data_IF_031047176886
#
_entry.id   IF_031047176886
#
_cell.length_a   1.000
_cell.length_b   1.000
_cell.length_c   1.000
_cell.angle_alpha   90.00
_cell.angle_beta   90.00
_cell.angle_gamma   90.00
#
_symmetry.space_group_name_H-M   'P 1'
#
loop_
_entity.id
_entity.type
_entity.pdbx_description
1 polymer ?
#
# COMPACT_ATOMS: atom_id res chain seq x y z
N UNK A 1 -15.08 4.83 -10.40
CA UNK A 1 -14.69 4.01 -9.04
C UNK A 1 -13.06 4.17 -9.10
N UNK A 2 -12.59 4.35 -7.48
CA UNK A 2 -11.07 3.96 -8.09
C UNK A 2 -10.69 2.88 -6.90
N UNK A 3 -10.40 1.68 -7.08
CA UNK A 3 -10.34 0.50 -6.03
C UNK A 3 -8.64 1.02 -5.37
N UNK A 4 -8.27 0.91 -4.43
CA UNK A 4 -6.68 1.30 -3.81
C UNK A 4 -6.29 0.34 -3.04
N UNK A 5 -5.64 -0.56 -3.80
CA UNK A 5 -4.50 -1.78 -3.00
C UNK A 5 -3.05 -1.83 -2.32
N UNK A 6 -2.85 -1.58 -0.97
CA UNK A 6 -1.75 -1.59 -0.57
C UNK A 6 -1.71 -1.98 0.83
N UNK A 7 -0.96 -2.02 1.50
CA UNK A 7 -0.34 -2.23 3.03
C UNK A 7 -0.43 -0.35 3.78
N UNK A 8 -0.66 -0.75 5.21
CA UNK A 8 -0.59 0.26 5.81
C UNK A 8 1.27 0.98 5.84
N UNK A 9 1.83 -0.14 5.89
CA UNK A 9 2.83 -0.47 5.11
C UNK A 9 3.82 0.89 4.13
N UNK A 10 2.46 0.63 3.24
CA UNK A 10 2.83 1.70 1.83
C UNK A 10 2.20 2.69 1.91
N UNK A 11 1.27 2.94 3.00
CA UNK A 11 0.45 4.00 2.97
C UNK A 11 -0.82 4.41 2.63
N UNK A 12 -1.44 3.05 3.19
CA UNK A 12 -2.91 2.78 2.63
C UNK A 12 -3.84 3.72 3.56
N UNK A 13 -3.33 4.23 5.04
CA UNK A 13 -3.94 5.08 5.49
C UNK A 13 -3.91 6.43 5.78
N UNK A 14 -2.57 6.78 4.82
CA UNK A 14 -2.68 8.19 4.31
C UNK A 14 -3.90 8.54 3.09
N UNK A 15 -4.12 7.67 2.38
CA UNK A 15 -4.98 7.63 1.42
C UNK A 15 -6.38 8.83 1.83
N UNK A 16 -6.89 9.06 2.80
CA UNK A 16 -7.94 9.71 3.05
C UNK A 16 -7.49 11.13 3.72
N UNK A 17 -6.10 11.40 4.32
CA UNK A 17 -5.50 12.26 4.42
C UNK A 17 -4.90 13.19 3.03
N UNK A 18 -4.42 12.47 1.97
CA UNK A 18 -4.19 12.76 0.92
C UNK A 18 -5.03 13.42 0.00
N UNK A 19 -6.45 12.93 0.35
CA UNK A 19 -7.68 13.59 -0.61
C UNK A 19 -7.96 14.49 0.11
N UNK A 20 -7.73 14.80 1.32
CA UNK A 20 -8.13 15.90 2.12
C UNK A 20 -7.58 17.17 1.71
N UNK A 21 -6.01 16.97 1.53
CA UNK A 21 -4.92 17.78 0.97
C UNK A 21 -5.35 18.40 -0.30
N UNK A 22 -5.95 17.43 -0.97
CA UNK A 22 -6.60 18.02 -2.42
C UNK A 22 -7.69 18.67 -2.43
N UNK A 23 -8.68 18.26 -1.49
CA UNK A 23 -9.77 19.06 -1.55
C UNK A 23 -9.72 20.45 -0.70
N UNK A 24 -8.45 20.87 0.14
CA UNK A 24 -8.13 21.85 0.34
C UNK A 24 -7.73 22.89 -0.52
N UNK A 25 -6.77 22.26 -1.67
CA UNK A 25 -6.17 22.68 -2.84
C UNK A 25 -7.45 23.65 -3.93
N UNK A 26 -8.41 23.07 -3.75
CA UNK A 26 -9.43 23.03 -4.85
C UNK A 26 -10.86 22.70 -4.26
N UNK A 27 -11.01 24.06 -3.09
CA UNK A 27 -12.49 24.04 -2.22
C UNK A 27 -13.33 23.69 -3.01
N UNK A 28 -13.83 24.61 -4.30
CA UNK A 28 -14.47 24.65 -5.17
C UNK A 28 -15.32 23.60 -6.07
N UNK A 29 -14.40 22.62 -6.10
CA UNK A 29 -14.26 21.19 -6.92
C UNK A 29 -14.76 20.46 -6.27
N UNK A 30 -14.12 20.51 -5.31
CA UNK A 30 -14.69 18.85 -4.26
C UNK A 30 -15.01 19.27 -2.59
N UNK A 31 -16.10 18.31 -2.78
CA UNK A 31 -17.15 18.44 -1.82
C UNK A 31 -16.58 17.74 -0.47
N UNK A 32 -17.21 18.29 0.68
CA UNK A 32 -16.33 17.45 1.58
C UNK A 32 -16.62 15.15 1.63
N UNK A 33 -15.02 14.96 1.81
CA UNK A 33 -15.06 13.83 2.02
C UNK A 33 -15.97 12.84 2.68
N UNK A 34 -17.00 11.93 1.96
CA UNK A 34 -17.57 10.87 2.88
C UNK A 34 -17.37 9.60 2.78
N UNK A 35 -17.63 9.30 4.70
CA UNK A 35 -17.27 8.06 4.77
C UNK A 35 -17.75 7.23 5.62
N UNK A 36 -18.83 6.39 4.66
CA UNK A 36 -20.22 6.25 5.83
C UNK A 36 -19.91 4.92 6.44
N UNK A 37 -20.14 4.77 7.47
CA UNK A 37 -20.05 3.88 8.60
C UNK A 37 -21.03 2.59 8.68
N UNK A 38 -21.43 2.32 7.49
CA UNK A 38 -22.36 1.34 7.47
C UNK A 38 -22.43 1.12 5.81
N UNK A 39 -23.06 -0.61 5.86
CA UNK A 39 -23.45 -0.87 4.47
C UNK A 39 -24.73 0.13 3.53
N UNK A 40 -26.04 0.36 4.78
CA UNK A 40 -27.03 1.16 4.58
C UNK A 40 -26.43 2.04 4.25
N UNK A 41 -25.42 3.21 5.06
CA UNK A 41 -25.29 4.71 4.67
C UNK A 41 -24.30 4.94 3.22
N UNK A 42 -23.72 4.01 3.06
CA UNK A 42 -22.57 3.75 1.87
C UNK A 42 -23.77 3.34 1.10
N UNK A 43 -24.63 2.55 1.00
CA UNK A 43 -25.88 2.37 -0.57
C UNK A 43 -26.63 3.46 -0.44
N UNK A 44 -27.04 4.49 0.73
CA UNK A 44 -27.73 5.71 0.88
C UNK A 44 -26.61 6.53 0.35
N UNK A 45 -25.34 7.26 0.62
CA UNK A 45 -24.56 7.86 0.13
C UNK A 45 -24.05 7.62 -1.59
N UNK A 46 -24.13 6.48 -2.02
CA UNK A 46 -24.43 6.57 -3.66
C UNK A 46 -25.45 6.51 -4.44
N UNK A 47 -26.50 6.99 -3.61
CA UNK A 47 -27.63 7.54 -4.51
C UNK A 47 -28.16 8.97 -3.79
N UNK A 48 -27.51 9.60 -3.21
CA UNK A 48 -27.57 10.70 -3.04
C UNK A 48 -26.88 11.91 -3.84
N UNK A 49 -27.28 13.19 -3.33
CA UNK A 49 -26.18 14.11 -3.56
C UNK A 49 -27.00 15.34 -4.00
N UNK A 50 -26.21 16.60 -4.17
CA UNK A 50 -27.33 17.62 -4.55
C UNK A 50 -26.44 18.62 -6.19
N UNK A 51 -27.49 18.74 -7.35
CA UNK A 51 -26.42 18.89 -8.59
C UNK A 51 -25.76 20.20 -8.41
N UNK A 52 -24.48 20.15 -8.50
CA UNK A 52 -23.65 21.61 -8.76
C UNK A 52 -22.25 21.05 -8.95
N UNK A 53 -21.40 21.95 -9.33
CA UNK A 53 -19.80 21.90 -9.61
C UNK A 53 -19.06 21.28 -8.91
N UNK A 54 -19.54 20.80 -8.13
CA UNK A 54 -18.59 19.86 -6.73
C UNK A 54 -18.52 18.45 -6.95
N UNK A 55 -17.54 17.50 -6.99
CA UNK A 55 -17.24 16.33 -7.25
C UNK A 55 -17.74 15.56 -5.50
N UNK A 56 -18.56 14.88 -5.91
CA UNK A 56 -19.03 13.82 -4.52
C UNK A 56 -17.53 12.42 -4.37
N UNK A 57 -16.88 13.05 -3.26
CA UNK A 57 -15.66 11.77 -3.03
C UNK A 57 -16.33 10.91 -1.84
N UNK A 58 -16.19 9.59 -1.97
CA UNK A 58 -17.13 8.54 -1.15
C UNK A 58 -16.00 7.40 -0.80
N UNK A 59 -15.44 7.71 -0.11
CA UNK A 59 -14.11 6.57 0.82
C UNK A 59 -14.91 5.33 1.41
N UNK A 60 -14.91 4.46 0.74
CA UNK A 60 -15.30 3.35 1.74
C UNK A 60 -13.83 2.15 2.32
N UNK A 61 -13.70 2.39 3.19
CA UNK A 61 -12.63 1.35 4.04
C UNK A 61 -13.03 0.17 3.68
N UNK A 62 -12.66 -1.04 2.95
CA UNK A 62 -13.19 -2.10 2.73
C UNK A 62 -12.38 -3.60 3.31
N UNK A 63 -11.48 -3.16 3.83
CA UNK A 63 -10.13 -3.75 4.63
C UNK A 63 -10.82 -5.38 5.43
N UNK A 64 -12.33 -4.82 5.75
CA UNK A 64 -12.72 -5.59 7.03
C UNK A 64 -14.02 -6.40 6.22
N UNK A 65 -14.38 -5.80 5.46
CA UNK A 65 -15.07 -6.84 3.99
C UNK A 65 -15.27 -8.22 4.10
N UNK A 66 -16.41 -8.86 4.23
CA UNK A 66 -16.39 -10.42 4.04
C UNK A 66 -16.07 -10.21 2.19
N UNK A 67 -15.67 -11.55 1.90
CA UNK A 67 -15.51 -11.56 0.40
C UNK A 67 -16.95 -11.41 -0.06
N UNK A 68 -18.06 -11.71 -0.07
CA UNK A 68 -19.72 -11.09 -0.43
C UNK A 68 -19.90 -10.07 -0.15
N UNK A 69 -19.80 -9.22 0.98
CA UNK A 69 -19.66 -8.03 1.18
C UNK A 69 -18.76 -6.84 0.04
N UNK A 70 -17.56 -7.37 0.05
CA UNK A 70 -16.51 -6.71 -0.80
C UNK A 70 -17.50 -6.41 -2.25
N UNK A 71 -17.74 -7.83 -3.14
CA UNK A 71 -18.07 -7.97 -4.07
C UNK A 71 -19.80 -7.40 -4.26
N UNK A 72 -20.30 -7.35 -3.59
CA UNK A 72 -21.55 -6.46 -3.15
C UNK A 72 -21.53 -4.90 -3.52
N UNK A 73 -20.83 -4.80 -2.55
CA UNK A 73 -20.37 -3.23 -2.50
C UNK A 73 -19.93 -2.61 -3.48
N UNK A 74 -18.78 -3.28 -4.43
CA UNK A 74 -18.38 -2.72 -5.81
C UNK A 74 -19.05 -2.92 -6.97
N UNK A 75 -20.13 -3.81 -6.72
CA UNK A 75 -21.27 -3.91 -7.71
C UNK A 75 -22.29 -2.88 -7.24
N UNK A 76 -22.35 -2.13 -6.33
CA UNK A 76 -23.04 -1.47 -6.11
C UNK A 76 -22.38 0.28 -6.28
N UNK A 77 -21.40 0.14 -6.24
CA UNK A 77 -20.64 1.33 -6.90
C UNK A 77 -20.56 1.46 -8.45
N UNK A 78 -20.82 0.36 -9.23
CA UNK A 78 -20.61 0.76 -10.09
C UNK A 78 -22.23 0.67 -10.95
N UNK A 79 -23.32 0.13 -10.18
CA UNK A 79 -24.68 -0.05 -10.86
C UNK A 79 -25.59 0.83 -10.10
N UNK A 80 -25.46 1.71 -8.98
CA UNK A 80 -26.66 2.55 -8.16
C UNK A 80 -25.53 3.39 -8.85
N UNK A 81 -26.50 4.60 -9.85
CA UNK A 81 -26.54 6.11 -10.12
C UNK A 81 -26.81 7.34 -9.21
N UNK A 82 -26.37 8.48 -8.85
CA UNK A 82 -26.56 9.54 -8.63
C UNK A 82 -28.00 9.99 -9.17
N UNK A 83 -28.73 11.24 -8.76
CA UNK A 83 -29.45 12.16 -9.13
C UNK A 83 -28.87 12.66 -10.03
N UNK A 84 -29.19 12.76 -11.63
CA UNK A 84 -28.84 13.91 -12.81
C UNK A 84 -28.01 15.49 -12.36
N UNK A 85 -27.04 15.36 -12.62
CA UNK A 85 -26.22 16.71 -12.47
C UNK A 85 -25.70 16.67 -11.04
N UNK A 86 -25.51 15.30 -10.99
CA UNK A 86 -24.45 14.78 -9.06
C UNK A 86 -23.49 14.39 -9.86
N UNK A 87 -22.14 14.10 -9.73
CA UNK A 87 -21.00 13.70 -9.94
C UNK A 87 -20.38 13.45 -8.75
N UNK A 88 -20.07 11.62 -8.80
CA UNK A 88 -19.35 11.05 -7.84
C UNK A 88 -18.05 9.92 -8.52
N UNK A 89 -17.29 9.77 -7.32
CA UNK A 89 -16.31 8.65 -6.90
C UNK A 89 -16.36 7.97 -5.77
N UNK A 90 -16.49 6.71 -5.99
CA UNK A 90 -15.90 5.83 -4.88
C UNK A 90 -14.52 5.46 -5.31
N UNK A 91 -13.94 5.40 -3.88
CA UNK A 91 -12.53 5.02 -3.43
C UNK A 91 -12.70 3.87 -2.95
N UNK A 92 -12.35 2.56 -3.05
CA UNK A 92 -12.51 1.20 -2.22
C UNK A 92 -10.86 1.36 -1.51
N UNK A 93 -10.77 0.91 -0.34
CA UNK A 93 -9.87 0.84 0.50
C UNK A 93 -9.76 -0.84 0.65
N UNK A 94 -8.77 -1.66 -0.22
CA UNK A 94 -8.66 -3.22 0.29
C UNK A 94 -6.69 -3.14 0.66
N UNK A 95 -6.65 -4.28 1.69
CA UNK A 95 -5.68 -4.62 2.11
C UNK A 95 -5.62 -6.03 1.71
N UNK A 96 -4.13 -5.98 0.65
CA UNK A 96 -3.94 -7.14 -0.19
C UNK A 96 -3.32 -8.44 0.63
N UNK A 97 -3.00 -8.39 1.61
CA UNK A 97 -2.72 -9.64 3.19
C UNK A 97 -4.45 -10.50 2.83
N UNK A 98 -5.43 -9.74 2.53
CA UNK A 98 -6.47 -10.79 2.48
C UNK A 98 -6.74 -11.62 1.08
N UNK A 99 -5.82 -12.12 0.78
CA UNK A 99 -6.08 -13.02 -0.40
C UNK A 99 -7.65 -13.27 -0.82
N UNK A 100 -8.21 -13.67 -0.13
CA UNK A 100 -10.05 -13.63 -0.02
C UNK A 100 -10.23 -12.95 -1.25
N UNK A 101 -10.07 -11.21 -1.19
CA UNK A 101 -10.74 -9.94 -1.10
C UNK A 101 -10.15 -10.25 -2.40
N UNK A 102 -8.68 -10.41 -2.91
CA UNK A 102 -8.19 -10.28 -4.42
C UNK A 102 -8.72 -11.34 -5.50
N UNK A 103 -8.66 -12.18 -4.66
CA UNK A 103 -9.99 -13.32 -5.67
C UNK A 103 -11.33 -12.54 -5.84
N UNK A 104 -12.02 -11.67 -5.37
CA UNK A 104 -13.13 -11.30 -6.09
C UNK A 104 -13.08 -10.43 -7.12
N UNK A 105 -11.85 -9.88 -7.40
CA UNK A 105 -11.72 -8.64 -8.13
C UNK A 105 -11.97 -9.69 -9.68
N UNK A 106 -12.38 -8.38 -10.46
CA UNK A 106 -12.55 -8.93 -11.97
C UNK A 106 -11.43 -8.10 -12.95
N UNK A 107 -11.18 -8.69 -14.14
CA UNK A 107 -10.50 -7.76 -14.93
C UNK A 107 -10.50 -6.04 -15.00
N UNK A 108 -12.03 -5.59 -14.88
CA UNK A 108 -12.58 -4.40 -15.14
C UNK A 108 -12.43 -3.99 -13.66
N UNK A 109 -12.10 -4.77 -12.43
CA UNK A 109 -12.04 -3.98 -11.40
C UNK A 109 -10.33 -3.23 -11.53
N UNK A 110 -9.39 -4.17 -12.20
CA UNK A 110 -8.13 -3.70 -12.55
C UNK A 110 -7.53 -2.80 -12.54
N UNK A 111 -8.80 -2.52 -14.04
CA UNK A 111 -8.57 -1.14 -14.65
C UNK A 111 -8.68 0.22 -14.06
N UNK A 112 -9.53 -0.49 -12.66
CA UNK A 112 -10.15 0.62 -12.02
C UNK A 112 -8.99 0.58 -10.53
N UNK A 113 -7.99 -0.10 -10.67
CA UNK A 113 -7.29 -0.47 -9.49
C UNK A 113 -6.02 1.01 -9.55
N UNK A 114 -5.29 1.35 -8.48
CA UNK A 114 -4.10 2.30 -8.08
C UNK A 114 -3.59 1.08 -6.62
N UNK A 115 -2.57 0.85 -7.58
CA UNK A 115 -1.34 -0.18 -6.67
C UNK A 115 -0.44 0.97 -5.82
N UNK A 116 -0.57 1.23 -4.37
CA UNK A 116 -0.13 1.68 -3.35
C UNK A 116 1.88 1.27 -3.56
N UNK A 117 2.93 1.85 -3.48
CA UNK A 117 4.25 0.92 -4.19
C UNK A 117 4.98 2.01 -3.32
N UNK A 118 6.28 1.26 -3.07
CA UNK A 118 7.11 1.72 -2.25
C UNK A 118 7.96 2.80 -3.35
N UNK A 119 8.49 3.97 -2.62
CA UNK A 119 9.05 4.84 -3.58
C UNK A 119 10.67 4.45 -3.67
N UNK A 120 11.17 4.55 -5.58
CA UNK A 120 11.89 4.40 -6.00
C UNK A 120 12.83 5.47 -5.51
N UNK A 121 13.84 5.42 -6.28
CA UNK A 121 15.25 6.65 -6.31
C UNK A 121 14.11 7.68 -7.07
N UNK A 122 13.45 7.22 -8.02
CA UNK A 122 13.25 8.18 -8.97
C UNK A 122 11.82 9.27 -8.44
N UNK A 123 11.33 8.37 -7.78
CA UNK A 123 10.50 8.80 -6.75
C UNK A 123 10.40 9.94 -5.45
N UNK A 124 11.63 9.75 -5.34
CA UNK A 124 12.39 10.42 -4.12
C UNK A 124 12.87 11.47 -4.28
N UNK A 125 13.72 11.17 -6.00
CA UNK A 125 14.40 12.96 -6.18
C UNK A 125 13.05 13.32 -6.54
N UNK A 126 11.79 13.54 -6.53
CA UNK A 126 10.90 14.44 -6.38
C UNK A 126 10.66 15.13 -5.12
N UNK A 127 10.63 14.07 -4.31
CA UNK A 127 10.50 14.82 -2.62
C UNK A 127 11.92 15.00 -1.83
N UNK A 128 12.84 15.13 -2.44
CA UNK A 128 14.04 15.58 -1.81
C UNK A 128 14.30 16.93 -2.84
N UNK A 129 13.66 17.69 -3.45
CA UNK A 129 13.78 18.68 -4.37
C UNK A 129 12.79 19.38 -3.45
N UNK A 130 13.11 21.02 -3.41
CA UNK A 130 12.97 22.24 -3.44
C UNK A 130 12.59 22.45 -1.71
N UNK A 131 11.31 22.72 -1.10
CA UNK A 131 11.18 23.09 0.44
C UNK A 131 10.25 22.18 1.02
N UNK A 132 10.60 20.72 0.52
CA UNK A 132 9.79 19.31 0.78
C UNK A 132 10.32 19.24 2.04
N UNK A 133 9.94 18.47 3.17
CA UNK A 133 10.56 17.96 3.94
C UNK A 133 11.63 17.22 4.37
N UNK A 134 11.68 16.05 2.95
CA UNK A 134 12.41 15.40 2.60
C UNK A 134 13.87 16.28 1.93
N UNK A 135 14.23 17.39 1.69
CA UNK A 135 14.74 18.00 1.30
C UNK A 135 15.98 18.36 1.71
N UNK A 136 16.28 17.83 2.79
CA UNK A 136 17.72 17.60 3.57
C UNK A 136 18.46 16.62 2.92
N UNK A 137 17.54 15.47 2.28
CA UNK A 137 18.02 14.32 2.18
C UNK A 137 18.46 13.95 0.65
N UNK A 138 18.55 15.17 0.01
CA UNK A 138 18.84 15.64 -1.83
C UNK A 138 19.75 14.98 -2.39
N UNK A 139 21.12 14.89 -1.40
CA UNK A 139 22.52 14.38 -2.06
C UNK A 139 22.01 13.01 -2.50
N UNK A 140 23.48 12.47 -3.33
CA UNK A 140 22.82 11.04 -3.97
C UNK A 140 23.44 10.00 -3.30
N UNK A 141 24.43 9.90 -2.34
CA UNK A 141 24.94 9.19 -1.31
C UNK A 141 24.03 9.33 -0.02
N UNK A 142 23.56 10.05 0.36
CA UNK A 142 22.33 10.50 1.24
C UNK A 142 20.53 10.19 0.77
N UNK A 143 20.40 10.19 -0.48
CA UNK A 143 19.39 8.93 -1.21
C UNK A 143 19.78 7.72 -1.29
N UNK A 144 21.17 7.57 -1.44
CA UNK A 144 21.23 6.13 -1.95
C UNK A 144 20.87 5.00 -0.46
N UNK A 145 21.67 5.39 0.86
CA UNK A 145 21.71 5.27 1.98
C UNK A 145 19.94 5.18 2.45
N UNK A 146 19.01 6.42 2.47
CA UNK A 146 17.76 6.31 2.54
C UNK A 146 17.16 5.17 1.82
N UNK A 147 17.35 5.35 1.00
CA UNK A 147 16.70 3.27 -0.09
C UNK A 147 17.12 2.41 0.61
N UNK A 148 18.73 2.15 0.98
CA UNK A 148 18.83 1.56 1.73
C UNK A 148 18.52 0.87 3.16
N UNK A 149 18.18 1.96 3.56
CA UNK A 149 17.44 1.33 4.97
C UNK A 149 16.01 1.57 5.00
N UNK A 150 15.49 2.08 4.38
CA UNK A 150 13.82 2.32 3.79
C UNK A 150 12.99 1.54 3.30
N UNK A 151 13.67 0.65 2.21
CA UNK A 151 13.10 -0.12 1.50
C UNK A 151 12.31 0.74 0.00
N UNK A 152 12.57 1.95 0.45
CA UNK A 152 11.05 3.28 -0.13
C UNK A 152 9.88 2.79 0.49
N UNK A 153 9.84 2.20 1.99
CA UNK A 153 8.56 1.36 2.16
C UNK A 153 7.75 3.27 3.24
N UNK A 154 6.84 3.79 2.55
CA UNK A 154 6.11 4.97 2.84
C UNK A 154 6.46 5.65 4.30
N UNK A 155 5.58 4.05 4.99
CA UNK A 155 5.60 4.68 6.51
C UNK A 155 6.97 4.48 7.36
N UNK A 156 7.92 3.99 7.03
CA UNK A 156 9.03 4.23 7.31
C UNK A 156 9.54 5.42 7.16
N UNK A 157 9.25 5.76 5.75
CA UNK A 157 10.18 7.61 5.63
C UNK A 157 9.09 8.73 6.36
N UNK A 158 8.06 8.25 7.03
CA UNK A 158 6.92 9.18 7.60
C UNK A 158 7.80 9.22 9.21
N UNK A 159 7.71 8.06 9.27
CA UNK A 159 8.59 7.83 10.67
C UNK A 159 10.53 8.45 10.85
N UNK A 160 11.21 8.48 9.39
CA UNK A 160 12.25 9.36 9.46
C UNK A 160 11.89 10.72 9.90
N UNK A 161 10.92 11.02 9.26
CA UNK A 161 10.65 12.69 9.21
C UNK A 161 10.26 12.77 10.57
N UNK A 162 9.59 12.18 10.94
CA UNK A 162 9.37 12.41 12.71
C UNK A 162 10.14 12.66 13.65
N UNK A 163 11.76 11.44 13.06
CA UNK A 163 12.62 11.74 14.08
C UNK A 163 13.90 12.86 13.19
N UNK A 164 13.63 13.33 12.07
CA UNK A 164 14.24 14.61 11.97
C UNK A 164 13.48 15.89 12.69
N UNK A 165 12.58 16.12 12.46
CA UNK A 165 11.56 17.14 13.44
C UNK A 165 11.65 17.28 15.08
N UNK A 166 12.72 15.97 15.21
CA UNK A 166 12.91 16.09 16.76
C UNK A 166 14.39 16.82 16.42
N UNK A 167 15.21 17.44 15.97
CA UNK A 167 16.17 18.65 16.24
C UNK A 167 17.46 17.18 16.05
N UNK A 168 17.44 16.36 15.61
CA UNK A 168 18.72 15.47 15.51
C UNK A 168 19.38 15.88 13.94
N UNK A 169 18.87 16.73 13.32
CA UNK A 169 19.30 16.85 11.75
C UNK A 169 19.87 15.54 11.07
N UNK A 170 19.73 15.45 9.55
CA UNK A 170 18.72 14.60 8.81
C UNK A 170 20.15 12.99 8.93
N UNK A 171 21.32 13.16 9.35
CA UNK A 171 22.57 12.22 9.18
C UNK A 171 21.89 11.32 10.53
N UNK A 172 21.43 11.69 11.68
CA UNK A 172 21.68 11.37 13.01
C UNK A 172 20.18 10.85 12.88
N UNK A 173 19.27 11.64 12.45
CA UNK A 173 17.76 10.78 12.07
C UNK A 173 17.86 9.67 11.42
N UNK A 174 18.41 9.44 10.13
CA UNK A 174 18.94 8.43 9.55
C UNK A 174 19.82 7.02 10.27
N UNK A 175 20.84 7.60 10.97
CA UNK A 175 21.84 7.26 11.65
C UNK A 175 20.60 6.05 12.86
N UNK A 176 19.67 6.80 13.39
CA UNK A 176 18.66 6.57 14.96
C UNK A 176 18.25 5.06 13.62
N UNK A 177 17.34 5.42 12.85
CA UNK A 177 16.39 4.94 11.91
C UNK A 177 17.01 3.58 11.62
N UNK A 178 18.41 3.58 11.17
CA UNK A 178 19.19 2.37 10.43
C UNK A 178 19.44 1.60 11.95
N UNK A 179 19.40 2.16 13.27
CA UNK A 179 19.04 1.04 14.03
C UNK A 179 17.93 0.66 14.80
N UNK A 180 16.90 1.38 14.52
CA UNK A 180 15.20 0.86 14.55
C UNK A 180 14.95 -0.08 14.19
N UNK A 181 15.35 -0.07 12.73
CA UNK A 181 15.19 -1.16 11.56
C UNK A 181 15.36 -2.50 11.83
N UNK A 182 16.42 -2.46 13.09
CA UNK A 182 16.62 -3.82 12.96
C UNK A 182 16.19 -4.48 14.06
N UNK A 183 15.15 -3.82 15.04
CA UNK A 183 14.38 -4.39 16.07
C UNK A 183 12.76 -3.71 15.88
N UNK A 184 12.58 -2.72 16.85
CA UNK A 184 11.11 -2.36 16.70
C UNK A 184 10.73 -1.50 15.46
N UNK A 185 11.36 -1.13 14.46
CA UNK A 185 10.75 -0.82 13.72
C UNK A 185 11.04 -1.42 12.43
N UNK A 186 11.71 -2.96 12.47
CA UNK A 186 11.23 -3.74 11.44
C UNK A 186 10.17 -4.76 11.90
N UNK A 187 9.98 -4.92 13.20
CA UNK A 187 9.01 -5.35 13.70
C UNK A 187 7.78 -4.58 13.38
N UNK A 188 7.61 -3.55 13.43
CA UNK A 188 6.74 -2.48 13.01
C UNK A 188 6.46 -2.89 11.18
N UNK A 189 7.37 -2.89 10.60
CA UNK A 189 7.06 -3.22 9.37
C UNK A 189 6.24 -4.39 8.73
N UNK A 190 6.90 -5.37 9.75
CA UNK A 190 6.00 -7.12 9.69
C UNK A 190 4.19 -7.10 9.68
N UNK A 191 4.01 -5.85 11.12
CA UNK A 191 2.86 -5.85 11.51
C UNK A 191 2.56 -4.91 10.57
N UNK A 192 2.66 -3.93 9.75
CA UNK A 192 1.91 -3.07 8.89
C UNK A 192 2.12 -3.14 7.67
N UNK A 193 2.30 -4.33 7.14
CA UNK A 193 2.84 -5.06 6.15
C UNK A 193 1.28 -5.81 6.08
N UNK A 194 1.12 -6.19 6.90
CA UNK A 194 0.19 -7.22 7.37
C UNK A 194 0.40 -9.03 7.16
N UNK A 195 1.36 -9.21 7.00
CA UNK A 195 2.32 -10.61 6.58
C UNK A 195 1.63 -11.11 7.82
N UNK A 196 2.12 -10.35 9.29
CA UNK A 196 1.81 -11.08 10.41
C UNK A 196 0.65 -12.19 10.58
N UNK A 197 -1.10 -11.10 10.17
CA UNK A 197 -1.99 -12.41 9.92
C UNK A 197 -2.24 -12.80 9.08
N UNK A 198 -1.47 -12.92 7.61
CA UNK A 198 -1.64 -13.45 6.83
C UNK A 198 -0.55 -14.90 6.70
N UNK A 199 -1.29 -15.56 7.22
CA UNK A 199 -0.87 -17.11 7.45
C UNK A 199 -0.67 -18.25 6.59
N UNK A 200 -1.06 -17.76 5.31
CA UNK A 200 -1.42 -18.20 4.54
C UNK A 200 0.19 -18.41 3.29
N UNK A 201 0.34 -16.82 3.72
CA UNK A 201 1.45 -16.30 2.88
C UNK A 201 3.11 -17.06 3.72
N UNK A 202 2.85 -17.30 4.71
CA UNK A 202 3.79 -17.52 6.11
C UNK A 202 4.96 -18.34 5.34
N UNK A 203 4.14 -19.68 4.62
CA UNK A 203 5.33 -20.39 4.17
C UNK A 203 5.90 -20.39 2.73
N UNK A 204 5.09 -19.64 2.34
CA UNK A 204 5.80 -19.22 0.97
C UNK A 204 6.48 -17.77 1.51
N UNK A 205 6.70 -17.04 2.28
CA UNK A 205 7.88 -15.62 2.31
C UNK A 205 8.73 -16.79 2.96
N UNK A 206 8.61 -17.67 3.68
CA UNK A 206 9.90 -18.36 4.58
C UNK A 206 10.57 -19.17 3.45
N UNK A 207 10.26 -19.91 2.57
CA UNK A 207 10.46 -20.43 1.74
C UNK A 207 11.37 -19.41 0.38
N UNK A 208 10.74 -18.40 0.14
CA UNK A 208 11.71 -17.19 -0.62
C UNK A 208 12.81 -16.88 0.22
N UNK A 209 12.63 -16.60 1.21
CA UNK A 209 13.93 -15.75 2.36
C UNK A 209 14.92 -16.85 2.51
N UNK A 210 14.86 -18.17 2.80
CA UNK A 210 15.57 -19.18 3.29
C UNK A 210 16.19 -20.07 2.13
N UNK A 211 15.54 -20.42 1.10
CA UNK A 211 15.77 -20.99 0.30
C UNK A 211 15.94 -20.45 -1.49
N UNK A 212 15.64 -19.58 -1.60
CA UNK A 212 16.46 -18.54 -2.37
C UNK A 212 17.42 -17.49 -2.35
N UNK A 213 18.27 -17.44 -2.42
CA UNK A 213 19.58 -16.44 -2.45
C UNK A 213 19.22 -15.26 -3.37
N UNK A 214 18.85 -15.78 -4.69
CA UNK A 214 18.44 -14.67 -5.80
C UNK A 214 17.33 -14.38 -6.16
N UNK A 215 16.92 -13.34 -7.22
CA UNK A 215 16.09 -13.15 -7.75
C UNK A 215 15.80 -13.68 -8.61
N UNK A 216 14.62 -14.78 -9.02
CA UNK A 216 13.98 -15.62 -9.94
C UNK A 216 12.70 -14.67 -10.69
N UNK A 217 12.83 -15.55 -12.14
CA UNK A 217 11.42 -15.14 -12.98
C UNK A 217 10.00 -15.38 -12.74
N UNK A 218 9.31 -14.46 -12.48
CA UNK A 218 7.98 -15.03 -11.67
C UNK A 218 7.39 -16.56 -12.59
N UNK A 219 7.79 -17.65 -13.79
CA UNK A 219 6.98 -18.58 -14.21
C UNK A 219 8.32 -19.63 -13.31
N UNK A 220 9.33 -19.38 -13.53
CA UNK A 220 10.53 -20.46 -12.25
C UNK A 220 9.72 -20.17 -10.78
N UNK A 221 9.52 -19.11 -10.18
CA UNK A 221 8.87 -19.00 -9.09
C UNK A 221 7.95 -19.69 -8.50
N UNK A 222 6.70 -19.65 -9.75
CA UNK A 222 5.68 -20.34 -9.71
C UNK A 222 6.32 -22.05 -10.04
N UNK A 223 6.69 -22.25 -11.06
CA UNK A 223 7.13 -23.54 -10.89
C UNK A 223 8.11 -24.72 -9.63
N UNK A 224 8.48 -23.26 -8.98
CA UNK A 224 8.93 -24.32 -8.05
C UNK A 224 8.51 -24.25 -6.96
N UNK A 225 7.87 -23.19 -6.29
CA UNK A 225 6.87 -23.55 -5.43
C UNK A 225 5.21 -24.00 -5.91
N UNK A 226 4.65 -23.99 -6.38
CA UNK A 226 3.61 -25.29 -6.86
C UNK A 226 3.52 -26.07 -6.42
N UNK A 227 4.62 -26.94 -6.07
CA UNK A 227 3.93 -28.46 -5.96
C UNK A 227 3.67 -27.93 -4.17
N UNK A 228 4.21 -27.18 -3.29
CA UNK A 228 3.75 -27.42 -1.68
C UNK A 228 3.04 -26.04 -1.93
N UNK A 229 2.33 -25.51 -2.55
CA UNK A 229 1.57 -24.06 -2.42
C UNK A 229 0.57 -24.03 -4.06
N UNK A 230 -0.95 -24.92 -3.85
CA UNK A 230 -1.25 -25.28 -4.84
C UNK A 230 -1.86 -24.35 -5.62
N UNK A 231 -1.97 -22.81 -4.63
CA UNK A 231 -2.60 -21.22 -4.94
C UNK A 231 -1.88 -20.58 -5.61
N UNK A 232 -0.33 -21.02 -5.68
CA UNK A 232 0.82 -19.69 -5.94
C UNK A 232 0.83 -18.39 -6.58
N UNK A 233 0.30 -18.75 -7.89
CA UNK A 233 -0.14 -17.66 -8.66
C UNK A 233 -0.40 -16.42 -7.69
N UNK A 234 -2.10 -16.79 -6.80
CA UNK A 234 -2.45 -15.72 -6.42
C UNK A 234 -1.84 -15.80 -4.93
N UNK A 235 -0.77 -16.28 -4.51
CA UNK A 235 -0.44 -15.98 -3.36
C UNK A 235 1.02 -15.21 -3.86
N UNK A 236 1.95 -15.33 -4.77
CA UNK A 236 2.93 -14.48 -5.55
C UNK A 236 1.93 -12.94 -5.81
N UNK A 237 1.34 -13.21 -6.42
CA UNK A 237 -0.16 -11.69 -6.69
C UNK A 237 -0.10 -10.66 -5.23
N UNK A 238 -0.62 -11.29 -4.31
CA UNK A 238 -0.70 -11.05 -3.29
C UNK A 238 0.39 -10.30 -2.33
N UNK A 239 1.53 -11.15 -2.76
CA UNK A 239 2.97 -10.09 -2.07
C UNK A 239 3.35 -9.38 -3.26
N UNK A 240 3.13 -9.53 -4.42
CA UNK A 240 3.35 -8.09 -5.12
C UNK A 240 2.70 -6.93 -5.10
N UNK A 241 1.24 -7.15 -4.61
CA UNK A 241 0.62 -6.15 -4.37
C UNK A 241 0.76 -5.45 -2.78
N UNK A 242 1.16 -6.41 -1.90
CA UNK A 242 2.05 -5.79 -0.82
C UNK A 242 2.91 -4.83 -0.51
N UNK A 243 4.09 -5.33 -1.63
CA UNK A 243 5.35 -4.75 -2.44
C UNK A 243 6.27 -5.62 -1.55
N UNK A 244 5.78 -6.55 -1.09
CA UNK A 244 6.53 -8.18 0.28
C UNK A 244 7.62 -8.50 -0.75
N UNK A 245 7.09 -8.69 -1.83
CA UNK A 245 7.79 -9.64 -3.72
C UNK A 245 8.02 -8.35 -4.39
N UNK A 246 9.10 -7.92 -4.78
CA UNK A 246 9.76 -7.31 -5.31
C UNK A 246 10.39 -6.87 -7.08
N UNK A 247 10.44 -6.77 -8.21
CA UNK A 247 11.56 -6.60 -9.53
C UNK A 247 12.84 -6.13 -8.69
N UNK A 248 13.79 -7.01 -9.15
CA UNK A 248 14.87 -6.54 -9.23
C UNK A 248 15.27 -6.29 -10.25
N UNK A 249 15.44 -5.14 -11.06
CA UNK A 249 15.97 -5.03 -12.38
C UNK A 249 15.49 -6.42 -13.09
N UNK A 250 17.03 -6.82 -14.48
CA UNK A 250 16.52 -8.04 -14.90
C UNK A 250 16.68 -8.85 -14.27
N UNK A 251 16.97 -9.44 -13.38
CA UNK A 251 17.11 -10.16 -12.65
C UNK A 251 16.24 -11.70 -11.87
N UNK A 252 14.99 -10.66 -11.83
CA UNK A 252 13.87 -11.06 -11.53
C UNK A 252 12.68 -10.62 -10.08
N UNK A 253 12.01 -11.73 -9.45
CA UNK A 253 11.85 -11.05 -8.25
C UNK A 253 12.08 -11.39 -7.35
N UNK A 254 12.23 -10.93 -6.06
CA UNK A 254 12.38 -10.98 -4.55
C UNK A 254 12.20 -10.95 -3.72
N UNK A 255 12.18 -11.17 -2.29
CA UNK A 255 11.69 -10.69 -0.97
C UNK A 255 12.26 -9.21 -1.06
N UNK A 256 11.44 -8.34 -0.67
CA UNK A 256 12.21 -6.91 -0.33
C UNK A 256 12.99 -7.14 0.80
N UNK A 257 13.99 -6.54 0.26
CA UNK A 257 15.11 -6.58 1.84
C UNK A 257 15.52 -6.23 3.12
N UNK A 258 14.78 -5.17 3.18
CA UNK A 258 14.70 -4.10 4.43
C UNK A 258 12.98 -5.34 5.45
N UNK A 259 12.17 -5.97 4.34
CA UNK A 259 11.29 -6.59 4.77
C UNK A 259 11.76 -7.91 4.76
N UNK A 260 12.73 -8.66 4.00
CA UNK A 260 13.16 -10.41 4.58
C UNK A 260 14.42 -10.12 5.65
N UNK A 261 15.08 -8.81 5.95
CA UNK A 261 15.65 -9.28 6.90
C UNK A 261 14.75 -8.35 8.04
N UNK A 262 13.85 -8.02 8.21
CA UNK A 262 12.52 -7.71 9.37
C UNK A 262 12.56 -9.68 9.71
N UNK A 263 11.80 -9.85 8.61
CA UNK A 263 11.63 -11.14 8.53
C UNK A 263 12.53 -12.47 9.32
N UNK A 264 13.53 -12.24 8.67
CA UNK A 264 14.92 -13.53 9.14
C UNK A 264 15.04 -13.31 10.65
N UNK A 265 14.84 -11.74 10.90
CA UNK A 265 15.17 -11.39 12.76
C UNK A 265 13.67 -12.16 13.49
N UNK A 266 12.38 -11.51 13.18
CA UNK A 266 11.65 -11.56 14.10
C UNK A 266 10.59 -12.89 13.77
N UNK A 267 10.51 -13.34 12.38
CA UNK A 267 9.91 -14.43 11.72
C UNK A 267 8.06 -13.60 12.18
N UNK A 268 7.39 -14.62 11.74
CA UNK A 268 5.93 -14.49 11.93
C UNK A 268 5.69 -14.57 13.54
N UNK A 269 4.53 -13.93 14.19
CA UNK A 269 4.82 -13.91 15.16
C UNK A 269 3.69 -14.98 16.18
#
# INVERSE_FOLDING_TARGET
MRIVIGSSAAGLDDVLKALEGQQERVPGRIAPLITPASPSAYRKELQTGKPGPQHRIIISDMREFSPNSLRNSLDQALTLQPPEGVSRCVVALLDPARIEHLAQLTATDEENTVYLQLATADGLRSWTSGQDQMAPYSDPAQRSALLTITGGWPGILDHLLELAVKGKGPRKALGQLAEEIKGAEGLRLLKSTGLDDAVELHAVVAQLVDEFDAPLPLNDLTELLHPDHPNIELLLTALQQMNALVNVDSQGLAVEPVLADAWRRHGPL
#
